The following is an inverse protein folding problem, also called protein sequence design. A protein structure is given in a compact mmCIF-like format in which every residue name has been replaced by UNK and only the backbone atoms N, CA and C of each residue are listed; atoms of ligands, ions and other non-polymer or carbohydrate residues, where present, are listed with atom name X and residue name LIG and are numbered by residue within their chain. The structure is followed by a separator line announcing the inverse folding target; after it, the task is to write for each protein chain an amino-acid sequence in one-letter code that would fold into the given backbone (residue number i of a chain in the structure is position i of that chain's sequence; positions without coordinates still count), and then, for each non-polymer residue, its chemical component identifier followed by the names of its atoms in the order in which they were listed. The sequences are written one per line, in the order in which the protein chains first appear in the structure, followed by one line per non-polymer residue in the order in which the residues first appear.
data_IF_158826199996
#
_entry.id   IF_158826199996
#
_cell.length_a   1.000
_cell.length_b   1.000
_cell.length_c   1.000
_cell.angle_alpha   90.00
_cell.angle_beta   90.00
_cell.angle_gamma   90.00
#
_symmetry.space_group_name_H-M   'P 1'
#
loop_
_entity.id
_entity.type
_entity.pdbx_description
1 polymer ?
#
# COMPACT_ATOMS: atom_id res chain seq x y z
N UNK A 1 7.52 0.23 -10.56
CA UNK A 1 7.02 0.19 -11.68
C UNK A 1 6.31 1.74 -11.59
N UNK A 2 6.80 2.56 -12.91
CA UNK A 2 6.75 3.91 -12.72
C UNK A 2 5.02 3.89 -13.10
N UNK A 3 4.62 4.98 -12.19
CA UNK A 3 3.35 5.17 -11.87
C UNK A 3 2.69 6.64 -12.39
N UNK A 4 1.94 7.10 -12.83
CA UNK A 4 1.28 8.44 -13.25
C UNK A 4 0.93 8.56 -11.93
N UNK A 5 0.85 10.08 -11.28
CA UNK A 5 0.90 10.56 -10.06
C UNK A 5 -0.36 11.47 -10.23
N UNK A 6 -0.50 11.62 -11.36
CA UNK A 6 -1.83 12.84 -12.17
C UNK A 6 -2.89 11.78 -12.24
N UNK A 7 -3.32 10.84 -12.85
CA UNK A 7 -4.61 9.65 -13.51
C UNK A 7 -4.36 8.50 -12.49
N UNK A 8 -3.15 7.93 -11.78
CA UNK A 8 -2.90 6.57 -11.19
C UNK A 8 -3.61 5.41 -12.33
N UNK A 9 -3.59 5.94 -13.30
CA UNK A 9 -3.88 4.62 -14.46
C UNK A 9 -2.35 4.17 -15.23
N UNK A 10 -2.86 3.15 -15.49
CA UNK A 10 -1.41 2.05 -15.79
C UNK A 10 -2.04 0.85 -16.56
N UNK A 11 -1.39 1.41 -18.03
CA UNK A 11 -0.77 2.52 -18.58
C UNK A 11 -1.19 4.13 -18.45
N UNK A 12 -0.42 4.97 -18.15
CA UNK A 12 -0.96 6.50 -18.23
C UNK A 12 -2.19 6.92 -19.26
N UNK A 13 -3.16 7.34 -18.61
CA UNK A 13 -4.60 7.87 -19.68
C UNK A 13 -4.41 9.72 -20.05
N UNK A 14 -3.46 10.48 -19.27
CA UNK A 14 -3.54 11.77 -18.70
C UNK A 14 -2.85 12.49 -19.74
N UNK A 15 -1.72 11.73 -20.26
CA UNK A 15 -0.53 12.67 -21.03
C UNK A 15 0.52 13.41 -19.84
N UNK A 16 0.34 13.53 -19.17
CA UNK A 16 0.76 14.30 -18.53
C UNK A 16 2.23 13.38 -17.36
N UNK A 17 3.19 14.15 -17.28
CA UNK A 17 4.27 13.57 -17.61
C UNK A 17 5.27 13.10 -15.97
N UNK A 18 4.30 13.51 -15.00
CA UNK A 18 4.47 13.30 -13.03
C UNK A 18 4.49 11.94 -12.84
N UNK A 19 5.27 11.09 -12.36
CA UNK A 19 5.67 9.49 -12.41
C UNK A 19 5.97 9.36 -10.54
N UNK A 20 6.04 8.17 -10.55
CA UNK A 20 6.29 7.60 -9.30
C UNK A 20 7.02 6.52 -9.15
N UNK A 21 8.19 5.85 -9.18
CA UNK A 21 8.11 4.72 -8.56
C UNK A 21 7.68 3.94 -7.66
N UNK A 22 7.04 2.69 -7.78
CA UNK A 22 5.94 1.85 -6.79
C UNK A 22 6.35 0.27 -7.28
N UNK A 23 6.59 0.31 -5.91
CA UNK A 23 6.97 -1.81 -6.11
C UNK A 23 5.77 -1.90 -6.72
N UNK A 24 6.27 -2.96 -7.63
CA UNK A 24 4.96 -4.12 -8.53
C UNK A 24 3.98 -4.64 -8.00
N UNK A 25 4.09 -5.47 -6.55
CA UNK A 25 3.12 -6.35 -6.28
C UNK A 25 2.58 -5.43 -5.48
N UNK A 26 2.09 -3.87 -5.78
CA UNK A 26 1.11 -3.33 -4.63
C UNK A 26 0.92 -1.94 -5.58
N UNK A 27 1.26 -2.14 -6.93
CA UNK A 27 0.72 -0.90 -7.96
C UNK A 27 -0.67 -0.78 -7.93
N UNK A 28 -1.86 -2.14 -7.75
CA UNK A 28 -3.12 -2.00 -8.12
C UNK A 28 -3.84 -1.55 -7.25
N UNK A 29 -3.40 -1.31 -5.81
CA UNK A 29 -3.64 -0.93 -4.22
C UNK A 29 -3.38 -0.08 -4.11
N UNK A 30 -1.89 0.44 -4.43
CA UNK A 30 -1.43 1.63 -4.65
C UNK A 30 -2.26 3.03 -5.65
N UNK A 31 -2.30 2.80 -6.39
CA UNK A 31 -3.87 3.38 -8.00
C UNK A 31 -5.15 3.29 -7.23
N UNK A 32 -5.42 2.48 -6.60
CA UNK A 32 -6.69 2.31 -5.85
C UNK A 32 -6.59 3.31 -4.87
N UNK A 33 -6.15 3.16 -4.28
CA UNK A 33 -6.14 4.44 -2.63
C UNK A 33 -6.11 5.02 -3.26
N UNK A 34 -5.03 6.13 -4.47
CA UNK A 34 -5.16 7.49 -4.71
C UNK A 34 -6.49 8.30 -5.46
N UNK A 35 -6.87 6.97 -5.96
CA UNK A 35 -8.44 7.11 -7.11
C UNK A 35 -9.37 7.51 -6.01
N UNK A 36 -9.41 7.10 -4.72
CA UNK A 36 -10.35 6.94 -3.87
C UNK A 36 -10.51 8.38 -2.82
N UNK A 37 -9.29 8.68 -3.42
CA UNK A 37 -8.95 10.11 -2.52
C UNK A 37 -7.89 9.86 -1.16
N UNK A 38 -7.61 8.43 -1.22
CA UNK A 38 -6.26 8.22 -0.04
C UNK A 38 -4.92 8.51 -0.43
N UNK A 39 -4.56 9.97 -0.18
CA UNK A 39 -3.41 10.19 -1.14
C UNK A 39 -2.20 9.57 -0.04
N UNK A 40 -1.43 8.91 -1.03
CA UNK A 40 -0.25 7.85 -0.03
C UNK A 40 1.43 9.08 -0.35
N UNK A 41 2.02 8.91 0.18
CA UNK A 41 3.26 9.22 0.39
C UNK A 41 4.95 8.27 0.15
N UNK A 42 4.74 7.16 0.69
CA UNK A 42 5.69 6.05 0.91
C UNK A 42 4.56 4.76 0.64
N UNK A 43 5.73 3.52 0.03
CA UNK A 43 5.06 2.33 0.25
C UNK A 43 6.06 1.65 0.23
N UNK A 44 6.38 0.13 0.19
CA UNK A 44 6.74 -0.81 0.32
C UNK A 44 6.22 -2.14 0.10
N UNK A 45 6.36 -3.01 -0.82
CA UNK A 45 5.28 -4.50 -0.67
C UNK A 45 6.49 -5.65 0.31
N UNK A 46 7.44 -5.26 0.60
CA UNK A 46 8.46 -5.89 1.47
C UNK A 46 9.63 -6.66 0.95
N UNK A 47 10.39 -6.94 1.51
CA UNK A 47 11.60 -7.35 1.30
C UNK A 47 11.63 -8.78 1.77
N UNK A 48 12.02 -10.32 0.88
CA UNK A 48 12.58 -11.15 1.38
C UNK A 48 14.35 -11.45 2.05
N UNK A 49 14.82 -10.69 1.55
CA UNK A 49 16.21 -10.49 1.38
C UNK A 49 16.77 -9.65 2.76
N UNK A 50 15.78 -8.94 3.29
CA UNK A 50 15.77 -8.03 4.32
C UNK A 50 16.13 -8.71 5.62
N UNK A 51 16.36 -8.10 6.76
CA UNK A 51 16.71 -8.45 8.21
C UNK A 51 14.90 -8.72 8.78
N UNK A 52 13.66 -7.58 8.63
CA UNK A 52 12.59 -7.38 8.55
C UNK A 52 11.84 -6.66 7.10
N UNK A 53 10.86 -7.37 7.18
CA UNK A 53 10.18 -7.71 6.21
C UNK A 53 9.04 -6.80 6.39
N UNK A 54 8.68 -5.48 5.92
CA UNK A 54 7.78 -4.33 5.82
C UNK A 54 7.32 -3.90 4.89
N UNK A 55 6.16 -4.61 4.96
CA UNK A 55 4.77 -3.76 4.24
C UNK A 55 4.11 -2.98 4.17
N UNK A 56 4.24 -2.09 4.17
CA UNK A 56 4.05 -0.46 3.91
C UNK A 56 3.15 0.67 3.45
N UNK A 57 2.13 1.20 3.55
CA UNK A 57 1.52 2.41 3.30
C UNK A 57 1.76 3.52 3.62
N UNK A 58 2.34 4.58 3.62
CA UNK A 58 2.15 5.95 4.57
C UNK A 58 0.83 6.65 3.68
N UNK A 59 0.16 7.10 4.49
CA UNK A 59 -0.50 8.12 3.73
C UNK A 59 -0.65 9.82 4.33
N UNK A 60 -0.77 11.05 3.71
CA UNK A 60 -0.55 12.45 3.64
C UNK A 60 -1.63 12.47 4.88
N UNK A 61 -2.34 12.20 5.00
CA UNK A 61 -3.42 12.23 6.05
C UNK A 61 -3.89 10.85 6.83
N UNK A 62 -4.48 11.43 8.13
CA UNK A 62 -5.00 10.28 8.98
C UNK A 62 -5.71 9.12 8.40
N UNK A 63 -5.53 7.84 8.73
CA UNK A 63 -6.87 7.24 8.26
C UNK A 63 -7.61 6.53 9.20
N UNK A 64 -8.91 7.10 9.21
CA UNK A 64 -10.43 6.81 10.28
C UNK A 64 -11.05 5.70 10.03
N UNK A 65 -10.37 4.23 9.26
CA UNK A 65 -11.00 3.39 9.01
C UNK A 65 -10.40 2.29 10.26
N UNK A 66 -11.12 1.42 10.11
CA UNK A 66 -10.26 0.14 10.76
C UNK A 66 -9.56 -0.61 10.11
N UNK A 67 -8.60 -1.18 10.86
CA UNK A 67 -7.20 -1.75 9.44
C UNK A 67 -7.59 -3.00 9.85
N UNK A 68 -7.73 -4.16 8.80
CA UNK A 68 -7.75 -5.55 10.14
C UNK A 68 -6.47 -6.39 10.07
N UNK A 69 -6.44 -7.35 11.07
CA UNK A 69 -5.38 -7.85 11.11
C UNK A 69 -5.48 -8.79 9.89
N UNK A 70 -3.80 -9.19 9.57
CA UNK A 70 -2.49 -9.15 10.23
C UNK A 70 -1.80 -7.79 10.20
N UNK A 71 -2.55 -6.87 9.53
CA UNK A 71 -2.24 -5.10 9.29
C UNK A 71 -2.35 -4.61 10.44
N UNK A 72 -1.23 -3.63 10.87
CA UNK A 72 -1.74 -2.60 12.09
C UNK A 72 -1.26 -1.14 11.29
N UNK A 73 -2.23 -0.17 12.37
CA UNK A 73 -2.42 1.48 12.14
C UNK A 73 -1.17 1.75 12.91
N UNK A 74 -0.43 2.86 12.56
CA UNK A 74 0.90 3.00 13.33
C UNK A 74 -0.11 3.86 14.24
N UNK A 75 0.54 4.61 15.54
CA UNK A 75 0.13 5.87 16.42
C UNK A 75 -0.19 7.11 16.06
N UNK A 76 0.63 7.35 14.89
CA UNK A 76 0.29 8.72 14.40
C UNK A 76 -1.11 8.73 12.98
N UNK A 77 -1.44 6.97 13.14
CA UNK A 77 -2.87 6.94 12.17
C UNK A 77 -2.64 7.13 10.38
N UNK A 78 -1.41 7.46 9.98
CA UNK A 78 -0.53 7.74 8.91
C UNK A 78 0.02 6.64 7.90
N UNK A 79 0.22 5.80 8.75
CA UNK A 79 1.00 4.22 7.92
C UNK A 79 0.06 2.80 8.45
N UNK A 80 -0.26 2.04 7.35
CA UNK A 80 -0.67 0.76 7.43
C UNK A 80 0.42 0.02 7.24
N UNK A 81 0.52 -1.09 7.80
CA UNK A 81 1.94 -1.94 7.59
C UNK A 81 1.63 -3.29 7.99
N UNK A 82 2.34 -4.35 7.97
CA UNK A 82 2.27 -5.31 8.10
C UNK A 82 4.27 -5.50 8.18
N UNK A 83 4.85 -5.94 9.51
CA UNK A 83 6.01 -5.95 10.19
C UNK A 83 6.35 -6.48 10.97
N UNK A 84 7.27 -7.72 10.55
CA UNK A 84 8.13 -8.84 11.35
C UNK A 84 9.41 -9.31 10.69
N UNK A 85 9.89 -9.76 11.79
CA UNK A 85 11.16 -10.62 11.13
C UNK A 85 11.01 -11.38 10.21
N UNK A 86 12.37 -11.82 9.18
CA UNK A 86 12.08 -12.56 8.02
C UNK A 86 12.39 -13.83 8.86
N UNK A 87 13.24 -14.20 9.65
CA UNK A 87 13.64 -15.10 10.40
C UNK A 87 12.39 -16.17 11.03
N UNK A 88 11.38 -15.65 10.74
CA UNK A 88 10.18 -15.51 11.72
C UNK A 88 8.50 -15.78 10.45
N UNK A 89 9.28 -15.43 9.66
CA UNK A 89 7.85 -15.54 8.53
C UNK A 89 8.15 -16.45 7.74
N UNK A 90 6.70 -17.24 7.40
CA UNK A 90 6.54 -17.90 6.01
C UNK A 90 6.58 -17.36 5.22
N UNK A 91 6.18 -17.81 3.82
CA UNK A 91 5.74 -17.04 2.05
C UNK A 91 3.89 -16.93 2.51
N UNK A 92 3.47 -18.11 3.57
CA UNK A 92 1.75 -18.24 3.35
C UNK A 92 1.32 -16.63 4.57
N UNK A 93 2.32 -16.28 5.38
CA UNK A 93 2.02 -15.05 6.49
C UNK A 93 1.85 -14.40 5.48
N UNK A 94 2.95 -14.03 4.81
CA UNK A 94 3.28 -13.18 3.73
C UNK A 94 2.15 -12.70 2.51
N UNK A 95 1.91 -13.89 2.13
CA UNK A 95 0.76 -13.91 0.75
C UNK A 95 -0.64 -13.61 1.84
N UNK A 96 -1.41 -13.99 3.17
CA UNK A 96 -2.35 -13.62 3.99
C UNK A 96 -1.81 -12.28 4.09
N UNK A 97 -1.10 -11.40 4.38
CA UNK A 97 -0.82 -10.29 4.65
C UNK A 97 -1.26 -9.34 3.53
N UNK A 98 -0.62 -9.73 2.20
CA UNK A 98 -0.80 -9.22 1.10
C UNK A 98 -2.48 -9.41 0.29
N UNK A 99 -2.78 -10.38 0.77
CA UNK A 99 -4.67 -10.93 0.25
C UNK A 99 -5.53 -9.45 1.31
N UNK A 100 -4.92 -9.97 2.73
CA UNK A 100 -5.69 -9.03 3.69
C UNK A 100 -5.60 -7.20 3.16
N UNK A 101 -4.44 -7.06 2.17
CA UNK A 101 -4.29 -5.49 2.40
C UNK A 101 -5.31 -5.17 1.20
N UNK A 102 -4.89 -6.14 0.05
CA UNK A 102 -5.81 -5.74 -0.98
C UNK A 102 -7.38 -5.82 -0.90
N UNK A 103 -7.45 -6.65 -0.08
CA UNK A 103 -9.32 -6.91 0.22
C UNK A 103 -9.74 -5.76 0.86
N UNK A 104 -8.62 -4.97 1.96
CA UNK A 104 -8.76 -3.88 2.38
C UNK A 104 -9.02 -2.91 1.40
N UNK A 105 -7.60 -2.32 0.74
CA UNK A 105 -7.55 -1.09 -0.06
C UNK A 105 -9.25 -0.80 -1.45
N UNK A 106 -9.62 -2.39 -1.58
CA UNK A 106 -10.42 -2.52 -2.53
C UNK A 106 -12.16 -2.17 -1.89
N UNK A 107 -12.22 -2.86 -0.54
CA UNK A 107 -13.39 -2.60 0.21
C UNK A 107 -13.46 -0.95 0.59
N UNK A 108 -12.69 0.15 0.66
CA UNK A 108 -12.54 1.13 0.98
C UNK A 108 -13.59 1.76 0.51
N UNK A 109 -14.26 3.15 1.21
CA UNK A 109 -15.55 3.67 0.50
C UNK A 109 -14.58 5.18 -0.05
N UNK A 110 -15.13 5.34 -1.38
CA UNK A 110 -14.58 6.83 -1.69
C UNK A 110 -14.48 7.73 -0.74
N UNK A 111 -13.13 8.27 -0.68
CA UNK A 111 -12.98 9.53 0.32
C UNK A 111 -13.84 10.71 -0.14
N UNK A 112 -14.58 11.30 0.90
CA UNK A 112 -15.39 12.66 0.28
C UNK A 112 -14.71 13.68 0.49
#
# INVERSE_FOLDING_TARGET
MRVCIDCWDVPCTCGHESFMEIDDKIVPEICMLNKKGYVTCFCCEGHRDWEVFDLYVMFRDKIEVPVPKPLKLDRNKKAVRFCKWNDKLTDQKIENARLVFQKWALELPKKE
#
